data_IF_934684373961
#
_entry.id   IF_934684373961
#
_cell.length_a   1.000
_cell.length_b   1.000
_cell.length_c   1.000
_cell.angle_alpha   90.00
_cell.angle_beta   90.00
_cell.angle_gamma   90.00
#
_symmetry.space_group_name_H-M   'P 1'
#
loop_
_entity.id
_entity.type
_entity.pdbx_description
1 polymer ?
#
# COMPACT_ATOMS: atom_id res chain seq x y z
N UNK A 1 -5.57 19.65 -12.93
CA UNK A 1 -6.58 18.29 -12.93
C UNK A 1 -5.99 17.27 -11.93
N UNK A 2 -6.58 16.59 -11.21
CA UNK A 2 -6.56 15.43 -10.53
C UNK A 2 -5.63 14.71 -11.56
N UNK A 3 -4.76 13.80 -11.94
CA UNK A 3 -4.18 13.14 -12.48
C UNK A 3 -4.52 11.76 -12.37
N UNK A 4 -5.77 11.31 -12.65
CA UNK A 4 -6.32 9.51 -12.54
C UNK A 4 -5.09 8.81 -12.93
N UNK A 5 -4.32 8.41 -11.79
CA UNK A 5 -3.54 7.44 -12.28
C UNK A 5 -4.08 6.06 -11.82
N UNK A 6 -3.82 4.63 -13.12
CA UNK A 6 -3.60 3.80 -12.69
C UNK A 6 -3.44 2.95 -11.63
N UNK A 7 -3.76 2.02 -10.99
CA UNK A 7 -3.42 1.57 -9.50
C UNK A 7 -2.04 0.31 -10.21
N UNK A 8 -0.98 0.93 -10.79
CA UNK A 8 -0.24 0.18 -11.35
C UNK A 8 1.21 -0.66 -10.37
N UNK A 9 0.61 -0.23 -8.89
CA UNK A 9 1.22 -0.89 -7.78
C UNK A 9 0.58 -2.10 -7.26
N UNK A 10 -0.55 -2.52 -8.26
CA UNK A 10 -1.02 -4.09 -7.85
C UNK A 10 -0.77 -5.03 -8.70
N UNK A 11 -0.46 -4.72 -10.30
CA UNK A 11 0.00 -5.70 -11.01
C UNK A 11 1.99 -5.83 -10.52
N UNK A 12 2.64 -4.60 -10.12
CA UNK A 12 4.00 -4.94 -9.34
C UNK A 12 3.86 -5.42 -8.12
N UNK A 13 2.66 -5.62 -7.45
CA UNK A 13 2.60 -6.56 -6.52
C UNK A 13 2.46 -8.05 -7.26
N UNK A 14 1.40 -8.75 -7.86
CA UNK A 14 1.45 -9.88 -8.27
C UNK A 14 2.75 -10.12 -9.03
N UNK A 15 3.72 -9.27 -10.09
CA UNK A 15 5.11 -9.90 -10.51
C UNK A 15 5.31 -10.05 -9.27
N UNK A 16 5.57 -9.41 -8.22
CA UNK A 16 6.97 -9.89 -7.19
C UNK A 16 6.44 -11.03 -6.52
N UNK A 17 5.06 -11.22 -6.19
CA UNK A 17 4.74 -12.23 -5.32
C UNK A 17 5.16 -13.16 -6.67
N UNK A 18 5.24 -13.57 -7.96
CA UNK A 18 5.36 -14.51 -8.94
C UNK A 18 7.07 -14.32 -8.71
N UNK A 19 7.58 -13.75 -8.50
CA UNK A 19 9.09 -13.61 -8.36
C UNK A 19 9.84 -14.59 -6.81
N UNK A 20 8.49 -14.63 -6.01
CA UNK A 20 9.19 -15.73 -4.73
C UNK A 20 8.49 -14.33 -3.73
N UNK A 21 8.83 -13.29 -3.73
CA UNK A 21 8.15 -12.57 -2.33
C UNK A 21 6.90 -12.52 -1.98
N UNK A 22 6.52 -13.30 -0.83
CA UNK A 22 5.36 -13.00 -0.06
C UNK A 22 4.87 -11.90 0.09
N UNK A 23 3.41 -11.46 -0.59
CA UNK A 23 3.42 -9.97 -0.28
C UNK A 23 1.99 -9.85 0.45
N UNK A 24 1.61 -8.87 1.16
CA UNK A 24 0.31 -8.58 1.75
C UNK A 24 -0.08 -7.65 1.53
N UNK A 25 -1.12 -7.68 0.21
CA UNK A 25 -1.92 -6.16 0.57
C UNK A 25 -2.62 -5.95 1.01
N UNK A 26 -3.23 -4.54 1.80
CA UNK A 26 -4.45 -4.36 2.46
C UNK A 26 -5.02 -2.81 1.89
N UNK A 27 -6.64 -2.67 1.77
CA UNK A 27 -6.54 -1.39 1.56
C UNK A 27 -8.73 -1.79 1.61
N UNK A 28 -9.14 -0.36 0.98
CA UNK A 28 -10.73 0.09 1.34
C UNK A 28 -11.61 -0.46 0.33
N UNK A 29 -12.38 -0.82 0.16
CA UNK A 29 -13.82 -0.48 -1.27
C UNK A 29 -13.54 0.61 -1.75
N UNK A 30 -13.84 1.65 -1.11
CA UNK A 30 -13.46 3.38 -1.63
C UNK A 30 -12.90 4.19 -1.13
N UNK A 31 -12.37 4.75 -2.29
CA UNK A 31 -11.65 5.81 -1.74
C UNK A 31 -12.37 7.33 -1.28
N UNK A 32 -12.98 7.55 -0.15
CA UNK A 32 -14.21 8.66 -0.23
C UNK A 32 -13.33 10.33 -0.35
N UNK A 33 -12.54 10.23 0.35
CA UNK A 33 -11.54 11.98 -0.14
C UNK A 33 -11.23 11.64 -1.90
N UNK A 34 -11.41 10.86 -2.32
CA UNK A 34 -10.89 11.11 -3.81
C UNK A 34 -11.72 10.66 -5.05
N UNK A 35 -12.85 9.65 -4.71
CA UNK A 35 -13.95 9.32 -5.48
C UNK A 35 -13.32 8.26 -6.74
N UNK A 36 -11.86 7.81 -5.96
CA UNK A 36 -11.12 6.73 -6.64
C UNK A 36 -11.89 4.97 -6.27
N UNK A 37 -11.51 4.30 -7.63
CA UNK A 37 -11.88 2.83 -7.03
C UNK A 37 -10.65 2.09 -6.36
N UNK A 38 -11.06 1.67 -5.34
CA UNK A 38 -10.48 1.24 -3.92
C UNK A 38 -9.80 -0.47 -4.26
N UNK A 39 -8.76 -0.26 -3.53
CA UNK A 39 -8.22 -1.94 -3.85
C UNK A 39 -8.78 -2.93 -4.15
N UNK A 40 -9.61 -3.28 -3.07
CA UNK A 40 -10.84 -4.32 -2.85
C UNK A 40 -11.45 -4.64 -4.34
N UNK A 41 -12.41 -3.39 -4.91
CA UNK A 41 -13.16 -3.39 -5.97
C UNK A 41 -12.32 -4.11 -6.97
N UNK A 42 -10.98 -3.46 -7.46
CA UNK A 42 -9.71 -3.76 -8.31
C UNK A 42 -9.20 -5.26 -8.65
N UNK A 43 -8.93 -5.84 -6.81
CA UNK A 43 -8.97 -6.76 -6.80
C UNK A 43 -9.48 -7.73 -6.81
N UNK A 44 -11.14 -7.82 -6.85
CA UNK A 44 -12.08 -8.96 -7.11
C UNK A 44 -12.00 -8.66 -8.86
N UNK A 45 -11.85 -7.54 -9.42
CA UNK A 45 -12.07 -7.50 -10.88
C UNK A 45 -11.11 -8.19 -11.52
N UNK A 46 -10.00 -8.70 -10.72
CA UNK A 46 -8.94 -9.65 -11.40
C UNK A 46 -9.17 -11.02 -11.65
N UNK A 47 -10.48 -11.10 -10.53
CA UNK A 47 -10.97 -12.50 -10.04
C UNK A 47 -10.46 -12.82 -9.20
N UNK A 48 -9.38 -12.05 -8.49
CA UNK A 48 -9.09 -12.37 -7.45
C UNK A 48 -10.02 -12.77 -5.94
N UNK A 49 -9.95 -13.51 -4.95
CA UNK A 49 -10.51 -13.43 -4.06
C UNK A 49 -9.97 -12.63 -3.04
N UNK A 50 -10.28 -12.04 -1.64
CA UNK A 50 -9.88 -11.15 -0.78
C UNK A 50 -10.28 -12.15 0.75
N UNK A 51 -9.26 -12.31 1.32
CA UNK A 51 -8.54 -12.92 2.43
C UNK A 51 -9.30 -12.57 3.34
N UNK A 52 -9.79 -13.59 4.40
CA UNK A 52 -10.23 -13.02 5.32
C UNK A 52 -8.87 -12.93 6.65
N UNK A 53 -8.26 -11.32 7.63
CA UNK A 53 -7.73 -12.00 8.64
C UNK A 53 -7.53 -13.53 9.36
N UNK A 54 -8.07 -14.03 9.67
CA UNK A 54 -7.95 -15.62 10.08
C UNK A 54 -7.30 -16.48 8.67
N UNK A 55 -7.54 -16.30 8.19
CA UNK A 55 -7.48 -17.34 6.76
C UNK A 55 -5.95 -16.74 6.34
N UNK A 56 -5.55 -15.40 6.17
CA UNK A 56 -4.74 -14.69 5.33
C UNK A 56 -3.26 -15.44 4.97
N UNK A 57 -2.66 -15.98 6.38
CA UNK A 57 -1.20 -16.60 6.77
C UNK A 57 -1.85 -17.75 5.36
N UNK A 58 -2.33 -18.67 5.73
CA UNK A 58 -2.71 -20.00 4.77
C UNK A 58 -3.11 -19.73 3.57
N UNK A 59 -3.86 -18.84 3.07
CA UNK A 59 -4.33 -18.28 1.61
C UNK A 59 -2.71 -17.16 1.26
N UNK A 60 -1.51 -17.17 1.76
CA UNK A 60 -0.28 -16.46 1.47
C UNK A 60 0.77 -17.54 1.21
N UNK A 61 0.46 -18.73 2.34
CA UNK A 61 1.28 -19.80 1.90
C UNK A 61 1.02 -20.60 0.74
N UNK A 62 -0.31 -20.42 0.09
CA UNK A 62 -0.67 -20.86 -1.05
C UNK A 62 -0.81 -20.29 -2.25
N UNK A 63 -0.87 -18.94 -2.01
CA UNK A 63 -1.37 -18.47 -3.42
C UNK A 63 0.30 -17.16 -4.01
N UNK A 64 1.31 -16.98 -2.58
CA UNK A 64 2.21 -16.10 -2.33
C UNK A 64 1.81 -14.38 -2.06
N UNK A 65 0.56 -14.26 -2.52
CA UNK A 65 -0.20 -13.16 -2.33
C UNK A 65 -1.48 -13.12 -1.94
N UNK A 66 -1.95 -12.47 -0.78
CA UNK A 66 -3.04 -12.00 -0.05
C UNK A 66 -3.44 -10.76 -0.28
N UNK A 67 -4.83 -10.57 -0.32
CA UNK A 67 -4.83 -8.89 -0.12
C UNK A 67 -6.65 -9.16 0.70
N UNK A 68 -6.11 -8.23 1.79
CA UNK A 68 -7.11 -8.06 3.22
C UNK A 68 -8.05 -7.15 3.29
N UNK A 69 -9.53 -6.54 3.72
CA UNK A 69 -10.07 -5.89 3.71
C UNK A 69 -9.67 -5.04 4.51
N UNK A 70 -9.53 -3.37 5.07
CA UNK A 70 -9.32 -2.63 6.10
C UNK A 70 -10.90 -3.17 7.12
N UNK A 71 -11.99 -2.99 6.48
CA UNK A 71 -13.06 -3.40 7.21
C UNK A 71 -12.88 -4.58 7.86
N UNK A 72 -12.29 -5.97 7.73
CA UNK A 72 -11.96 -7.04 8.40
C UNK A 72 -10.99 -6.42 8.97
N UNK A 73 -9.73 -6.00 9.04
CA UNK A 73 -8.56 -5.92 9.59
C UNK A 73 -9.01 -4.37 10.83
N UNK A 74 -9.90 -3.86 10.58
CA UNK A 74 -10.54 -2.95 11.70
C UNK A 74 -11.88 -2.57 11.58
N UNK A 75 -12.58 -3.45 11.64
CA UNK A 75 -14.16 -3.39 12.16
C UNK A 75 -14.11 -2.06 12.86
N UNK A 76 -14.10 -1.46 13.83
CA UNK A 76 -14.39 -0.40 15.06
C UNK A 76 -14.30 0.67 13.79
N UNK A 77 -12.87 0.59 12.98
CA UNK A 77 -12.88 2.03 12.23
C UNK A 77 -13.80 2.05 11.07
N UNK A 78 -14.06 0.85 10.60
CA UNK A 78 -15.32 0.84 10.04
C UNK A 78 -17.05 1.27 9.91
N UNK A 79 -17.20 0.86 11.54
CA UNK A 79 -18.22 1.41 11.95
C UNK A 79 -18.02 2.85 12.31
N UNK A 80 -17.35 3.27 11.87
CA UNK A 80 -16.93 5.52 11.85
C UNK A 80 -17.17 5.69 10.11
N UNK A 81 -17.41 5.12 9.15
CA UNK A 81 -17.30 5.26 8.14
C UNK A 81 -18.26 6.15 7.79
N UNK A 82 -20.13 6.14 8.23
CA UNK A 82 -20.57 7.22 7.44
C UNK A 82 -20.39 8.04 8.07
N UNK A 83 -19.97 8.68 9.43
CA UNK A 83 -19.48 9.93 9.83
C UNK A 83 -18.39 10.12 9.37
N UNK A 84 -17.20 9.81 8.51
CA UNK A 84 -15.91 10.58 7.89
C UNK A 84 -16.66 10.44 6.55
N UNK A 85 -17.34 9.88 6.07
CA UNK A 85 -17.64 10.10 4.81
C UNK A 85 -19.23 11.83 4.91
N UNK A 86 -19.68 11.68 5.50
CA UNK A 86 -20.25 13.24 5.95
C UNK A 86 -19.19 14.25 6.03
N UNK A 87 -18.38 14.00 6.82
CA UNK A 87 -17.28 14.98 7.45
C UNK A 87 -16.90 15.38 5.58
N UNK A 88 -16.30 14.29 4.92
CA UNK A 88 -15.89 14.26 3.85
C UNK A 88 -14.34 14.77 3.96
N UNK A 89 -14.10 15.06 5.12
CA UNK A 89 -12.33 15.22 5.19
C UNK A 89 -11.38 14.38 5.52
N UNK A 90 -9.90 14.12 5.16
CA UNK A 90 -8.87 13.68 5.46
C UNK A 90 -8.93 13.48 6.98
N UNK A 91 -8.85 12.70 7.47
CA UNK A 91 -8.31 12.65 9.35
C UNK A 91 -7.06 11.41 9.51
N UNK A 92 -6.74 11.89 10.66
CA UNK A 92 -5.34 11.11 11.17
C UNK A 92 -5.84 9.62 11.24
N UNK A 93 -7.14 8.87 11.14
CA UNK A 93 -7.55 7.55 10.57
C UNK A 93 -6.94 6.83 9.41
N UNK A 94 -7.11 8.18 8.44
CA UNK A 94 -6.34 7.36 7.01
C UNK A 94 -4.98 7.29 7.14
N UNK A 95 -4.27 7.96 8.24
CA UNK A 95 -2.49 7.78 7.91
C UNK A 95 -2.63 6.47 8.84
N UNK A 96 -2.73 5.71 9.80
CA UNK A 96 -3.09 4.96 10.83
C UNK A 96 -3.36 3.84 9.88
N UNK A 97 -4.61 3.80 8.91
CA UNK A 97 -4.85 2.91 8.39
C UNK A 97 -3.97 2.19 7.27
N UNK A 98 -2.90 3.04 6.93
CA UNK A 98 -2.15 2.62 5.15
C UNK A 98 -0.73 2.55 6.25
N UNK A 99 -0.41 2.34 8.00
CA UNK A 99 0.29 1.95 8.51
C UNK A 99 -0.10 0.84 9.43
N UNK A 100 -1.42 0.30 9.08
CA UNK A 100 -1.36 -1.13 9.98
C UNK A 100 -0.69 -2.24 9.15
N UNK A 101 -0.17 -3.14 10.34
CA UNK A 101 0.43 -4.22 9.85
C UNK A 101 -0.37 -5.52 9.97
N UNK A 102 -1.41 -5.61 9.90
CA UNK A 102 -2.09 -6.79 10.20
C UNK A 102 -1.55 -8.64 10.61
N UNK A 103 -0.47 -8.44 9.33
CA UNK A 103 0.25 -10.13 9.21
C UNK A 103 1.98 -9.83 10.30
N UNK A 104 1.92 -8.46 10.83
CA UNK A 104 3.08 -8.13 11.47
C UNK A 104 4.15 -8.71 10.61
N UNK A 105 4.40 -8.20 9.24
CA UNK A 105 5.17 -8.06 8.36
C UNK A 105 6.54 -7.31 8.47
N UNK A 106 7.75 -8.13 7.88
CA UNK A 106 8.96 -7.21 8.38
C UNK A 106 9.14 -6.56 7.35
N UNK A 107 8.53 -5.94 6.30
CA UNK A 107 8.51 -4.45 5.36
C UNK A 107 7.52 -4.08 5.06
N UNK A 108 7.26 -3.24 5.13
CA UNK A 108 5.87 -2.35 5.13
C UNK A 108 6.29 -1.19 4.34
N UNK A 109 5.55 -1.09 2.78
CA UNK A 109 5.57 0.48 2.01
C UNK A 109 4.45 0.84 2.10
N UNK A 110 4.65 2.32 2.74
CA UNK A 110 3.59 3.21 3.07
C UNK A 110 3.57 4.58 1.69
N UNK A 111 3.00 5.15 1.48
CA UNK A 111 2.54 6.45 0.61
C UNK A 111 2.32 7.27 1.53
N UNK A 112 2.33 8.13 1.59
CA UNK A 112 2.72 9.66 1.89
C UNK A 112 1.91 10.73 1.11
N UNK A 113 1.31 12.20 1.43
CA UNK A 113 1.07 12.94 0.46
C UNK A 113 2.02 14.14 0.25
N UNK A 114 2.13 14.66 1.91
CA UNK A 114 2.75 15.91 1.82
C UNK A 114 4.00 15.74 2.99
N UNK A 115 5.07 16.54 2.68
CA UNK A 115 6.55 15.99 3.63
C UNK A 115 6.22 16.63 4.98
N UNK A 116 5.65 17.28 5.48
CA UNK A 116 4.78 18.03 6.84
C UNK A 116 4.05 16.68 7.75
N UNK A 117 4.02 15.80 6.88
CA UNK A 117 3.55 14.84 7.82
C UNK A 117 4.24 13.32 7.85
N UNK A 118 5.17 13.67 7.59
CA UNK A 118 6.41 12.10 7.29
C UNK A 118 6.83 12.31 8.95
N UNK A 119 7.34 13.54 9.71
CA UNK A 119 7.68 12.83 10.82
C UNK A 119 6.55 12.58 12.04
N UNK A 120 5.08 12.86 11.92
CA UNK A 120 4.21 12.25 12.67
C UNK A 120 3.88 10.77 11.99
N UNK A 121 4.09 10.15 10.78
CA UNK A 121 3.96 8.96 10.26
C UNK A 121 5.51 7.94 10.71
N UNK A 122 6.65 8.70 10.73
CA UNK A 122 7.86 7.93 11.45
C UNK A 122 7.36 7.73 12.66
N UNK A 123 7.06 9.16 13.47
CA UNK A 123 7.42 8.55 15.13
C UNK A 123 6.04 7.31 14.91
N UNK A 124 5.34 7.49 14.50
CA UNK A 124 3.95 6.46 14.43
C UNK A 124 4.35 4.99 14.47
N UNK A 125 5.01 5.04 13.02
CA UNK A 125 5.22 3.26 13.14
C UNK A 125 6.56 2.79 13.58
N UNK A 126 7.07 3.75 14.34
CA UNK A 126 8.75 3.18 15.17
C UNK A 126 8.27 2.77 16.58
N UNK A 127 6.84 3.78 17.10
CA UNK A 127 6.30 3.56 18.00
C UNK A 127 5.59 1.80 17.76
N UNK A 128 4.81 1.74 16.79
CA UNK A 128 3.77 0.64 16.39
C UNK A 128 4.40 -0.41 15.78
N UNK A 129 5.73 -0.63 15.40
CA UNK A 129 6.65 -1.34 14.21
C UNK A 129 8.17 -1.39 14.58
N UNK A 130 8.40 -1.28 15.77
CA UNK A 130 9.75 -1.62 16.19
C UNK A 130 10.88 -2.13 15.21
N UNK A 131 10.33 -3.05 14.92
CA UNK A 131 11.14 -4.10 13.85
C UNK A 131 10.87 -4.35 13.00
N UNK A 132 9.64 -3.76 12.27
CA UNK A 132 9.50 -3.47 10.41
C UNK A 132 10.27 -2.62 9.81
N UNK A 133 11.22 -2.71 9.02
CA UNK A 133 11.71 -1.82 8.32
C UNK A 133 10.37 -1.55 7.26
N UNK A 134 10.44 0.08 6.97
CA UNK A 134 9.07 0.96 6.64
C UNK A 134 9.56 1.53 5.26
N UNK A 135 9.29 1.43 4.18
CA UNK A 135 9.80 3.00 3.01
C UNK A 135 8.80 3.49 3.16
N UNK A 136 8.62 4.62 3.11
CA UNK A 136 7.47 5.79 2.87
C UNK A 136 8.12 6.13 1.10
N UNK A 137 6.70 6.41 0.78
CA UNK A 137 6.81 6.34 -0.62
C UNK A 137 5.72 7.56 -1.32
N UNK A 138 6.55 9.08 -1.69
CA UNK A 138 6.00 9.93 -1.64
C UNK A 138 5.27 9.76 -3.26
N UNK A 139 4.75 8.62 -3.03
CA UNK A 139 4.09 8.55 -4.95
C UNK A 139 3.01 9.28 -5.33
N UNK A 140 2.63 8.47 -6.03
CA UNK A 140 1.02 9.17 -6.86
C UNK A 140 0.03 9.49 -6.11
N UNK A 141 -0.83 10.87 -5.78
CA UNK A 141 -1.28 11.17 -4.93
C UNK A 141 -1.53 10.85 -3.46
N UNK A 142 -0.10 10.38 -2.85
CA UNK A 142 0.27 9.75 -1.85
C UNK A 142 -0.04 8.47 -1.68
N UNK A 143 0.01 7.28 -3.03
CA UNK A 143 0.01 5.99 -2.66
C UNK A 143 1.35 5.49 -3.11
N UNK A 144 1.62 4.22 -3.26
CA UNK A 144 2.84 3.37 -2.86
C UNK A 144 3.49 3.67 -5.07
N UNK A 145 2.50 4.28 -5.61
CA UNK A 145 2.94 4.26 -7.34
C UNK A 145 3.69 5.27 -7.40
N UNK A 146 4.56 4.36 -8.26
CA UNK A 146 6.11 5.41 -8.60
C UNK A 146 5.36 6.45 -9.63
N UNK A 147 5.98 7.47 -9.70
CA UNK A 147 5.60 8.60 -10.96
C UNK A 147 6.13 8.14 -11.75
N UNK A 148 5.45 8.33 -13.03
CA UNK A 148 6.33 7.61 -14.69
C UNK A 148 6.87 8.76 -15.26
N UNK A 149 6.91 9.97 -15.16
CA UNK A 149 7.42 10.91 -16.02
C UNK A 149 8.42 12.06 -14.64
N UNK A 150 8.76 11.63 -13.55
CA UNK A 150 9.71 12.77 -12.71
C UNK A 150 9.87 11.16 -11.68
N UNK A 151 11.25 11.41 -10.88
CA UNK A 151 11.86 10.67 -10.04
C UNK A 151 10.47 10.59 -8.71
N UNK A 152 10.48 9.54 -7.87
CA UNK A 152 9.89 9.16 -6.99
C UNK A 152 10.90 9.10 -5.20
N UNK A 153 10.00 10.11 -4.62
CA UNK A 153 11.02 10.26 -3.37
C UNK A 153 10.97 9.01 -2.41
N UNK A 154 11.52 8.25 -2.20
CA UNK A 154 11.44 7.37 -0.69
C UNK A 154 12.26 7.65 0.35
N UNK A 155 11.81 7.09 1.77
CA UNK A 155 12.23 7.86 2.74
C UNK A 155 12.14 6.12 3.96
N UNK A 156 13.34 5.49 3.78
CA UNK A 156 13.55 4.27 4.70
C UNK A 156 13.42 4.68 6.21
N UNK A 157 12.83 3.71 7.09
CA UNK A 157 12.82 4.12 8.23
C UNK A 157 13.13 2.50 8.70
N UNK A 158 13.93 2.47 10.23
CA UNK A 158 14.81 1.18 10.52
C UNK A 158 14.97 0.27 9.72
N UNK A 159 15.91 0.72 8.86
CA UNK A 159 16.49 0.82 7.73
C UNK A 159 18.32 1.34 7.77
N UNK A 160 19.01 0.66 6.83
CA UNK A 160 20.55 0.99 6.81
C UNK A 160 20.93 1.41 5.16
N UNK A 161 20.62 2.78 4.78
CA UNK A 161 20.44 3.99 5.88
C UNK A 161 19.49 4.71 6.04
N UNK A 162 18.87 4.89 7.57
CA UNK A 162 18.02 5.37 8.34
C UNK A 162 17.59 6.76 8.10
N UNK A 163 16.63 6.77 7.50
CA UNK A 163 16.01 8.43 7.32
C UNK A 163 16.86 9.00 6.14
N UNK A 164 17.47 8.64 5.46
CA UNK A 164 18.22 9.30 4.66
C UNK A 164 17.08 8.81 2.89
N UNK A 165 16.61 10.59 2.52
CA UNK A 165 15.34 9.96 1.34
C UNK A 165 16.23 9.61 0.12
N UNK A 166 16.02 8.87 -0.56
CA UNK A 166 15.97 8.35 -2.17
C UNK A 166 15.18 8.56 -3.28
N UNK A 167 15.81 9.19 -4.00
CA UNK A 167 14.98 9.34 -5.17
C UNK A 167 14.69 7.99 -6.61
N UNK A 168 14.05 7.15 -7.10
CA UNK A 168 14.18 6.27 -7.44
C UNK A 168 13.55 7.26 -8.92
N UNK A 169 14.32 7.33 -10.04
CA UNK A 169 14.47 7.91 -11.44
C UNK A 169 13.03 7.20 -12.08
N UNK A 170 12.40 8.40 -12.53
CA UNK A 170 11.47 7.50 -13.70
C UNK A 170 12.09 6.41 -14.71
N UNK A 171 10.99 5.21 -15.09
CA UNK A 171 11.30 4.17 -15.91
C UNK A 171 11.42 4.92 -17.39
N UNK A 172 13.01 5.48 -17.89
CA UNK A 172 13.40 5.32 -19.31
C UNK A 172 13.20 4.57 -19.92
N UNK A 173 12.66 4.46 -20.83
CA UNK A 173 11.70 3.78 -21.90
C UNK A 173 12.33 2.42 -22.78
N UNK A 174 13.22 1.65 -22.20
CA UNK A 174 14.21 0.45 -22.08
C UNK A 174 13.93 -0.05 -21.22
N UNK A 175 13.14 -0.53 -20.53
CA UNK A 175 12.99 -1.93 -19.61
C UNK A 175 12.70 -3.07 -20.37
N UNK A 176 13.57 -3.79 -20.39
CA UNK A 176 13.12 -5.43 -21.09
C UNK A 176 11.48 -5.55 -20.40
N UNK A 177 10.97 -6.12 -20.47
CA UNK A 177 9.52 -6.88 -19.96
C UNK A 177 10.26 -7.84 -19.17
N UNK A 178 9.60 -7.96 -17.89
CA UNK A 178 10.11 -8.90 -16.56
C UNK A 178 9.48 -10.37 -17.18
N UNK A 179 10.06 -11.51 -17.60
CA UNK A 179 9.51 -12.87 -18.21
C UNK A 179 9.07 -13.32 -16.71
N UNK A 180 7.53 -13.37 -16.36
CA UNK A 180 7.15 -13.91 -15.45
C UNK A 180 6.68 -15.22 -15.72
N UNK A 181 6.97 -16.81 -15.33
CA UNK A 181 6.39 -17.69 -15.90
C UNK A 181 5.25 -17.84 -15.77
N UNK A 182 4.58 -18.50 -16.92
CA UNK A 182 2.71 -18.60 -16.63
C UNK A 182 2.17 -18.98 -15.56
N UNK A 183 1.03 -18.93 -15.78
CA UNK A 183 0.38 -19.29 -14.39
C UNK A 183 -0.27 -20.69 -14.39
N UNK A 184 0.30 -21.37 -13.46
CA UNK A 184 -0.32 -22.84 -13.08
C UNK A 184 -1.20 -22.78 -12.16
#
# INVERSE_FOLDING_TARGET
>A
GHSRSPGLWIPAAILASRAGLPIVLHGYQDLPAKFGVGLIPLWKNLGLSVSRPENALSDLEKNSIVCLSQEDITPELARMAPIRRELGLRSLFNTVEKALNPMNVSHLAIGYFHETILPAMESMVRAAHPHAKVTFVGGQEGSIGLFTHRATKIVPVNSIPDLVPEFLPPVNEKVEPITVPPTT
#
